data_IF_455594351818
#
_entry.id   IF_455594351818
#
_cell.length_a   1.000
_cell.length_b   1.000
_cell.length_c   1.000
_cell.angle_alpha   90.00
_cell.angle_beta   90.00
_cell.angle_gamma   90.00
#
_symmetry.space_group_name_H-M   'P 1'
#
loop_
_entity.id
_entity.type
_entity.pdbx_description
1 polymer ?
#
# COMPACT_ATOMS: atom_id res chain seq x y z
N UNK A 1 -12.24 -10.28 22.33
CA UNK A 1 -11.31 -10.99 21.36
C UNK A 1 -11.89 -11.28 19.90
N UNK A 2 -11.70 -10.49 18.77
CA UNK A 2 -12.50 -10.50 18.00
C UNK A 2 -11.20 -10.15 16.95
N UNK A 3 -10.95 -11.71 16.84
CA UNK A 3 -9.91 -12.02 15.80
C UNK A 3 -10.53 -12.71 14.16
N UNK A 4 -10.67 -11.87 13.63
CA UNK A 4 -11.08 -12.36 12.30
C UNK A 4 -9.91 -13.18 11.57
N UNK A 5 -10.47 -14.55 11.07
CA UNK A 5 -9.76 -15.44 10.56
C UNK A 5 -9.43 -15.07 8.94
N UNK A 6 -8.64 -14.72 8.40
CA UNK A 6 -8.60 -14.26 7.02
C UNK A 6 -8.39 -15.14 5.71
N UNK A 7 -7.10 -15.99 5.71
CA UNK A 7 -6.58 -17.13 5.27
C UNK A 7 -5.81 -17.84 5.90
N UNK A 8 -5.37 -19.08 5.41
CA UNK A 8 -4.74 -19.84 5.70
C UNK A 8 -3.74 -20.23 4.82
N UNK A 9 -2.59 -19.93 5.09
CA UNK A 9 -1.33 -20.30 4.52
C UNK A 9 0.04 -21.60 5.21
N UNK A 10 0.33 -22.03 4.48
CA UNK A 10 0.72 -23.49 5.00
C UNK A 10 0.50 -23.90 6.24
N UNK A 11 -0.64 -24.00 6.12
CA UNK A 11 -1.04 -24.64 7.52
C UNK A 11 -1.72 -23.84 8.66
N UNK A 12 -1.21 -22.94 8.43
CA UNK A 12 -1.31 -21.52 9.69
C UNK A 12 -2.58 -20.65 9.60
N UNK A 13 -2.75 -20.90 10.56
CA UNK A 13 -4.48 -19.91 10.29
C UNK A 13 -3.74 -18.70 10.46
N UNK A 14 -4.17 -17.37 9.54
CA UNK A 14 -3.91 -16.02 10.18
C UNK A 14 -4.63 -15.25 10.21
N UNK A 15 -4.93 -14.47 11.40
CA UNK A 15 -5.82 -13.89 12.24
C UNK A 15 -5.45 -12.52 11.92
N UNK A 16 -6.36 -11.56 12.07
CA UNK A 16 -6.55 -10.12 11.82
C UNK A 16 -7.63 -9.47 13.01
N UNK A 17 -6.76 -8.43 13.68
CA UNK A 17 -7.08 -7.41 14.74
C UNK A 17 -7.59 -6.64 14.66
N UNK A 18 -9.02 -6.14 14.92
CA UNK A 18 -9.09 -4.42 13.88
C UNK A 18 -7.73 -4.04 14.44
N UNK A 19 -6.97 -3.42 15.32
CA UNK A 19 -6.10 -3.35 15.65
C UNK A 19 -4.78 -2.89 14.26
N UNK A 20 -4.95 -3.96 13.52
CA UNK A 20 -3.87 -4.30 12.19
C UNK A 20 -4.25 -3.51 11.34
N UNK A 21 -5.60 -3.08 10.83
CA UNK A 21 -6.26 -2.02 10.19
C UNK A 21 -5.84 -0.69 10.38
N UNK A 22 -5.59 0.00 11.82
CA UNK A 22 -4.81 1.06 12.01
C UNK A 22 -3.36 1.07 12.39
N UNK A 23 -2.77 -0.15 12.28
CA UNK A 23 -1.09 0.17 11.67
C UNK A 23 -1.09 0.19 10.25
N UNK A 24 -1.72 -0.48 9.50
CA UNK A 24 -1.57 -0.45 7.97
C UNK A 24 -1.90 0.88 7.43
N UNK A 25 -2.86 1.78 8.19
CA UNK A 25 -3.30 2.72 7.30
C UNK A 25 -1.74 3.79 8.15
N UNK A 26 -1.70 3.67 9.15
CA UNK A 26 -0.44 4.77 9.86
C UNK A 26 1.01 4.49 8.93
N UNK A 27 1.14 2.81 8.68
CA UNK A 27 2.41 2.72 7.87
C UNK A 27 2.52 3.78 6.47
N UNK A 28 0.77 3.50 5.92
CA UNK A 28 0.62 3.48 4.69
C UNK A 28 0.97 4.96 4.64
N UNK A 29 0.36 6.09 5.28
CA UNK A 29 0.13 7.73 5.60
C UNK A 29 1.80 7.97 5.75
N UNK A 30 2.57 7.03 6.75
CA UNK A 30 3.53 7.43 6.84
C UNK A 30 4.61 7.21 5.41
N UNK A 31 4.50 6.34 4.49
CA UNK A 31 4.60 5.87 3.89
C UNK A 31 5.12 6.81 2.59
N UNK A 32 4.01 7.64 2.45
CA UNK A 32 3.30 8.39 1.83
C UNK A 32 3.61 9.72 1.94
N UNK A 33 3.84 10.02 3.24
CA UNK A 33 4.12 11.50 3.30
C UNK A 33 5.82 11.57 3.81
N UNK A 34 6.28 10.61 4.20
CA UNK A 34 7.71 10.77 4.80
C UNK A 34 8.62 9.83 4.13
N UNK A 35 8.10 8.45 3.43
CA UNK A 35 9.22 7.91 2.64
C UNK A 35 9.30 8.19 0.98
N UNK A 36 8.06 8.08 0.73
CA UNK A 36 7.87 8.35 -0.98
C UNK A 36 7.61 9.56 -1.54
N UNK A 37 8.29 10.99 -0.65
CA UNK A 37 8.19 12.45 -1.04
C UNK A 37 10.04 12.11 -0.78
N UNK A 38 10.75 11.66 0.09
CA UNK A 38 12.28 11.65 0.08
C UNK A 38 12.76 10.78 -0.87
N UNK A 39 12.33 9.69 -1.24
CA UNK A 39 12.82 9.12 -2.22
C UNK A 39 13.03 9.42 -3.36
N UNK A 40 11.34 10.08 -3.52
CA UNK A 40 11.23 10.48 -4.89
C UNK A 40 11.45 11.91 -5.34
N UNK A 41 11.84 12.47 -4.32
CA UNK A 41 12.18 14.17 -4.49
C UNK A 41 12.23 15.22 -5.97
N UNK A 42 13.11 14.48 -6.81
CA UNK A 42 13.57 14.45 -8.10
C UNK A 42 12.34 14.05 -9.16
N UNK A 43 11.36 13.49 -9.24
CA UNK A 43 10.42 13.37 -9.89
C UNK A 43 9.19 14.39 -10.07
N UNK A 44 9.72 15.31 -10.72
CA UNK A 44 8.28 16.52 -10.81
C UNK A 44 7.00 15.73 -10.94
N UNK A 45 5.91 16.11 -9.99
CA UNK A 45 4.62 15.69 -10.40
C UNK A 45 3.91 15.25 -11.97
N UNK A 46 4.60 15.31 -12.65
CA UNK A 46 4.26 15.41 -13.93
C UNK A 46 4.79 13.73 -14.35
N UNK A 47 6.11 13.15 -13.88
CA UNK A 47 5.78 11.86 -14.54
C UNK A 47 5.37 10.59 -13.56
N UNK A 48 4.35 11.12 -12.38
CA UNK A 48 3.62 9.62 -12.16
C UNK A 48 2.22 9.90 -12.52
N UNK A 49 1.46 10.89 -13.31
CA UNK A 49 0.76 11.11 -13.86
C UNK A 49 0.81 9.93 -15.03
N UNK A 50 1.77 10.34 -16.00
CA UNK A 50 2.15 9.89 -17.39
C UNK A 50 2.77 8.47 -17.46
N UNK A 51 3.11 8.02 -16.51
CA UNK A 51 3.12 6.40 -16.24
C UNK A 51 2.42 6.00 -15.74
N UNK A 52 0.63 6.44 -15.26
CA UNK A 52 -0.42 6.00 -15.17
C UNK A 52 -1.29 6.10 -16.39
N UNK A 53 -0.36 7.05 -17.17
CA UNK A 53 -1.45 6.57 -18.59
C UNK A 53 -0.96 5.64 -19.65
N UNK A 54 0.68 6.04 -19.79
CA UNK A 54 1.10 4.72 -20.59
C UNK A 54 0.58 2.99 -19.74
N UNK A 55 0.43 3.15 -18.35
CA UNK A 55 0.14 1.42 -18.04
C UNK A 55 -1.40 1.58 -18.68
N UNK A 56 -2.41 2.29 -19.03
CA UNK A 56 -3.61 2.10 -19.35
C UNK A 56 -3.73 2.08 -20.80
N UNK A 57 -2.80 2.72 -21.46
CA UNK A 57 -2.61 2.30 -22.93
C UNK A 57 -2.16 1.15 -23.48
N UNK A 58 -1.60 0.75 -22.33
CA UNK A 58 -0.56 -0.27 -22.99
C UNK A 58 -1.62 -1.37 -22.59
N UNK A 59 -2.95 -2.08 -22.08
CA UNK A 59 -3.75 -2.73 -21.82
C UNK A 59 -5.18 -2.11 -22.81
N UNK A 60 -4.97 -1.43 -23.82
CA UNK A 60 -5.81 -0.96 -24.89
C UNK A 60 -4.69 -2.07 -26.04
#
# INVERSE_FOLDING_TARGET
>A
MNAIPLFKIFGIQVYIDYSWFIAFTLITLTLSQGFYPTLYKNLSQFDIYSRAVSAIMLFY
#
